data_IF_253110113674
#
_entry.id   IF_253110113674
#
_cell.length_a   1.000
_cell.length_b   1.000
_cell.length_c   1.000
_cell.angle_alpha   90.00
_cell.angle_beta   90.00
_cell.angle_gamma   90.00
#
_symmetry.space_group_name_H-M   'P 1'
#
loop_
_entity.id
_entity.type
_entity.pdbx_description
1 polymer ?
#
# COMPACT_ATOMS: atom_id res chain seq x y z
N UNK A 1 -10.47 28.54 -10.90
CA UNK A 1 -9.63 28.45 -10.56
C UNK A 1 -9.45 26.75 -10.15
N UNK A 2 -8.88 26.03 -10.45
CA UNK A 2 -8.51 25.07 -10.52
C UNK A 2 -7.07 24.12 -10.15
N UNK A 3 -7.20 23.57 -9.01
CA UNK A 3 -5.76 23.41 -8.11
C UNK A 3 -5.19 21.73 -8.27
N UNK A 4 -4.45 21.13 -8.76
CA UNK A 4 -4.51 19.95 -9.08
C UNK A 4 -2.90 19.34 -8.41
N UNK A 5 -3.37 18.27 -7.92
CA UNK A 5 -1.94 18.12 -7.06
C UNK A 5 -1.36 16.09 -7.82
N UNK A 6 -0.22 16.09 -8.22
CA UNK A 6 0.08 14.65 -8.60
C UNK A 6 1.04 14.63 -7.62
N UNK A 7 1.86 13.45 -7.57
CA UNK A 7 2.39 12.74 -7.25
C UNK A 7 3.13 11.56 -7.81
N UNK A 8 4.26 11.70 -8.16
CA UNK A 8 5.25 10.45 -8.23
C UNK A 8 6.43 9.89 -7.82
N UNK A 9 6.73 9.07 -8.19
CA UNK A 9 7.45 7.63 -7.36
C UNK A 9 8.89 7.98 -8.41
N UNK A 10 9.74 7.97 -8.12
CA UNK A 10 10.64 7.65 -8.40
C UNK A 10 11.54 5.99 -8.44
N UNK A 11 11.46 5.03 -9.42
CA UNK A 11 12.20 3.91 -9.35
C UNK A 11 13.47 3.85 -8.69
N UNK A 12 13.55 4.17 -7.67
CA UNK A 12 14.69 4.04 -6.69
C UNK A 12 14.90 3.59 -5.87
N UNK A 13 15.44 2.69 -4.42
CA UNK A 13 15.66 1.84 -3.93
C UNK A 13 15.36 2.74 -2.32
N UNK A 14 15.81 4.24 -2.41
CA UNK A 14 15.19 5.28 -1.76
C UNK A 14 13.74 5.74 -1.28
N UNK A 15 12.72 5.32 -2.39
CA UNK A 15 11.78 5.81 -2.16
C UNK A 15 11.91 7.63 -2.61
N UNK A 16 12.50 8.07 -3.73
CA UNK A 16 12.47 9.25 -3.93
C UNK A 16 10.93 9.58 -4.21
N UNK A 17 10.05 10.95 -3.95
CA UNK A 17 8.97 10.82 -4.76
C UNK A 17 9.22 13.15 -4.73
N UNK A 18 8.70 13.26 -6.02
CA UNK A 18 8.37 14.77 -6.11
C UNK A 18 6.59 14.78 -5.91
N UNK A 19 6.28 15.50 -5.49
CA UNK A 19 4.92 16.34 -5.70
C UNK A 19 4.73 17.38 -6.70
N UNK A 20 4.29 17.51 -7.30
CA UNK A 20 3.93 18.61 -8.85
C UNK A 20 2.66 19.14 -8.33
N UNK A 21 2.65 20.31 -7.67
CA UNK A 21 1.14 21.18 -7.49
C UNK A 21 1.22 22.13 -8.44
N UNK A 22 -0.05 21.52 -9.29
CA UNK A 22 -0.15 22.56 -10.60
C UNK A 22 -1.59 23.74 -10.22
N UNK A 23 -1.63 24.72 -10.52
CA UNK A 23 -2.95 25.57 -10.20
C UNK A 23 -3.12 26.47 -11.66
N UNK A 24 -3.82 26.01 -12.33
CA UNK A 24 -4.80 26.77 -13.49
C UNK A 24 -5.54 28.06 -13.32
N UNK A 25 -5.58 28.78 -13.97
CA UNK A 25 -6.29 29.62 -13.46
C UNK A 25 -7.09 30.26 -15.47
N UNK A 26 -7.86 30.09 -15.87
CA UNK A 26 -8.79 30.36 -16.80
C UNK A 26 -9.45 31.64 -16.85
N UNK A 27 -9.41 32.19 -18.01
CA UNK A 27 -10.20 33.83 -18.29
C UNK A 27 -10.77 33.23 -19.81
N UNK A 28 -12.28 33.28 -19.87
CA UNK A 28 -12.62 33.45 -21.22
C UNK A 28 -13.36 34.95 -21.45
N UNK A 29 -12.59 34.67 -22.53
CA UNK A 29 -13.26 36.31 -22.92
C UNK A 29 -14.13 36.37 -24.40
N UNK A 30 -14.92 36.78 -24.89
CA UNK A 30 -15.30 36.75 -26.66
C UNK A 30 -14.05 36.91 -27.60
N UNK A 31 -13.40 37.59 -27.49
CA UNK A 31 -12.04 37.49 -28.06
C UNK A 31 -11.01 36.15 -28.21
N UNK A 32 -10.74 35.74 -27.14
CA UNK A 32 -10.10 34.42 -26.97
C UNK A 32 -10.51 33.60 -25.65
N UNK A 33 -9.59 32.69 -25.52
CA UNK A 33 -9.16 31.99 -23.91
C UNK A 33 -7.82 32.43 -23.87
N UNK A 34 -7.70 32.77 -22.28
CA UNK A 34 -6.58 32.27 -21.53
C UNK A 34 -6.55 31.51 -20.40
N UNK A 35 -5.30 30.48 -20.40
CA UNK A 35 -5.44 29.67 -19.11
C UNK A 35 -3.95 30.00 -18.73
N UNK A 36 -3.88 30.66 -17.36
CA UNK A 36 -2.32 31.03 -16.69
C UNK A 36 -2.05 29.52 -16.07
N UNK A 37 -0.99 29.02 -16.03
CA UNK A 37 -0.39 27.56 -15.39
C UNK A 37 0.41 28.10 -14.88
N UNK A 38 0.21 28.06 -13.24
CA UNK A 38 1.17 27.98 -12.32
C UNK A 38 1.57 27.31 -11.78
N UNK A 39 3.40 26.82 -11.43
CA UNK A 39 4.32 25.51 -10.91
C UNK A 39 4.23 24.58 -12.13
N UNK A 40 4.13 24.60 -13.06
CA UNK A 40 3.97 23.98 -14.33
C UNK A 40 5.25 23.10 -14.45
N UNK A 41 5.69 21.80 -13.78
CA UNK A 41 6.47 21.06 -14.10
C UNK A 41 7.49 21.08 -15.25
N UNK A 42 8.58 20.72 -15.71
CA UNK A 42 9.09 20.65 -17.12
C UNK A 42 8.48 19.12 -17.79
N UNK A 43 8.09 18.52 -16.94
CA UNK A 43 7.34 17.20 -17.71
C UNK A 43 6.23 17.50 -17.83
N UNK A 44 5.00 18.27 -17.20
CA UNK A 44 4.08 18.35 -17.69
C UNK A 44 4.03 19.40 -18.45
N UNK A 45 5.24 20.33 -18.77
CA UNK A 45 4.96 21.75 -20.24
C UNK A 45 5.18 20.48 -21.42
N UNK A 46 5.65 19.43 -21.30
CA UNK A 46 6.35 18.39 -22.36
C UNK A 46 5.41 17.78 -22.94
N UNK A 47 4.22 17.63 -21.41
CA UNK A 47 2.84 16.05 -22.04
C UNK A 47 1.70 17.57 -22.31
N UNK A 48 2.03 19.05 -21.71
CA UNK A 48 0.82 19.88 -22.48
C UNK A 48 1.32 20.21 -23.86
N UNK A 49 2.55 20.49 -24.50
CA UNK A 49 2.46 21.31 -25.94
C UNK A 49 2.32 19.69 -26.32
N UNK A 50 2.54 18.56 -26.35
CA UNK A 50 2.18 17.15 -26.96
C UNK A 50 0.76 16.98 -27.21
N UNK A 51 -0.22 17.22 -26.03
CA UNK A 51 -1.79 17.18 -26.02
C UNK A 51 -1.57 18.58 -27.13
N UNK A 52 -1.21 19.69 -26.61
CA UNK A 52 -1.70 20.71 -28.17
C UNK A 52 -1.50 20.58 -29.47
N UNK A 53 -0.56 20.33 -29.74
CA UNK A 53 -0.15 19.64 -30.91
C UNK A 53 -1.17 18.52 -31.62
N UNK A 54 -1.52 17.81 -30.80
CA UNK A 54 -2.52 16.57 -31.07
C UNK A 54 -3.60 16.73 -31.29
N UNK A 55 -4.67 17.72 -30.33
CA UNK A 55 -5.71 18.04 -30.32
C UNK A 55 -5.97 19.06 -30.34
N UNK A 56 -5.17 20.02 -30.87
CA UNK A 56 -5.86 21.89 -31.02
C UNK A 56 -6.50 21.77 -32.21
N UNK A 57 -5.85 21.27 -33.18
CA UNK A 57 -7.18 21.31 -34.48
C UNK A 57 -8.28 20.40 -34.65
N UNK A 58 -9.20 19.80 -33.14
CA UNK A 58 -9.99 19.73 -32.77
C UNK A 58 -10.71 19.88 -32.06
N UNK A 59 -10.31 20.82 -31.23
CA UNK A 59 -10.64 21.46 -30.42
C UNK A 59 -11.52 23.00 -30.45
N UNK A 60 -12.58 23.22 -30.23
CA UNK A 60 -13.25 24.79 -31.51
C UNK A 60 -12.48 25.45 -30.15
N UNK A 61 -11.63 26.55 -31.02
CA UNK A 61 -10.65 28.05 -30.28
C UNK A 61 -11.79 28.61 -29.62
N UNK A 62 -13.06 29.04 -29.89
CA UNK A 62 -13.51 29.79 -28.72
C UNK A 62 -14.66 29.50 -27.75
N UNK A 63 -15.23 28.03 -28.05
CA UNK A 63 -15.85 27.92 -26.95
C UNK A 63 -15.24 27.85 -25.42
N UNK A 64 -16.55 28.12 -24.47
CA UNK A 64 -15.62 27.88 -23.08
C UNK A 64 -15.10 26.25 -22.82
N UNK A 65 -14.21 26.91 -21.94
CA UNK A 65 -13.29 25.49 -21.76
C UNK A 65 -12.68 24.62 -22.28
N UNK A 66 -12.71 25.04 -23.79
CA UNK A 66 -11.73 24.48 -24.63
C UNK A 66 -10.35 24.29 -24.32
N UNK A 67 -9.57 24.77 -23.80
CA UNK A 67 -8.16 25.29 -23.11
C UNK A 67 -7.99 23.94 -22.18
N UNK A 68 -8.97 24.07 -21.43
CA UNK A 68 -9.21 22.06 -20.10
C UNK A 68 -8.51 21.69 -21.04
N UNK A 69 -9.34 20.59 -22.55
CA UNK A 69 -9.16 19.29 -22.37
C UNK A 69 -7.36 19.10 -22.82
N UNK A 70 -6.80 20.03 -23.70
CA UNK A 70 -5.55 19.26 -23.54
C UNK A 70 -4.73 19.53 -21.93
N UNK A 71 -5.01 20.23 -20.90
CA UNK A 71 -4.86 20.33 -20.08
C UNK A 71 -4.68 19.46 -18.93
N UNK A 72 -6.24 18.99 -19.05
CA UNK A 72 -6.90 17.43 -18.62
C UNK A 72 -6.26 15.98 -18.79
N UNK A 73 -5.51 16.09 -20.06
CA UNK A 73 -4.72 14.97 -21.08
C UNK A 73 -3.85 14.96 -20.61
N UNK A 74 -3.16 16.41 -20.40
CA UNK A 74 -1.85 16.36 -19.71
C UNK A 74 -1.39 15.72 -18.15
N UNK A 75 -2.51 15.81 -17.32
CA UNK A 75 -3.40 15.63 -15.93
C UNK A 75 -3.02 14.33 -15.84
N UNK A 76 -3.75 13.63 -16.92
CA UNK A 76 -4.35 12.34 -16.74
C UNK A 76 -3.24 12.03 -16.93
N UNK A 77 -1.99 11.86 -17.91
CA UNK A 77 -1.03 11.51 -18.57
C UNK A 77 0.06 11.12 -17.13
N UNK A 78 0.01 12.28 -16.54
CA UNK A 78 1.23 12.36 -15.65
C UNK A 78 0.58 11.62 -14.31
N UNK A 79 -1.29 11.37 -14.22
CA UNK A 79 -1.39 10.48 -13.32
C UNK A 79 -1.34 9.14 -13.45
N UNK A 80 -1.54 8.57 -15.18
CA UNK A 80 -1.66 7.37 -15.73
C UNK A 80 -0.31 6.78 -14.91
N UNK A 81 0.91 7.94 -15.04
CA UNK A 81 2.10 7.27 -14.95
C UNK A 81 2.68 7.23 -13.27
N UNK A 82 2.07 7.61 -12.15
CA UNK A 82 1.81 7.74 -11.06
C UNK A 82 1.36 6.46 -10.99
N UNK A 83 1.08 6.28 -11.47
CA UNK A 83 -0.44 5.32 -10.93
C UNK A 83 0.42 3.74 -11.60
N UNK A 84 1.04 3.79 -12.41
CA UNK A 84 1.88 2.61 -13.07
C UNK A 84 3.23 2.28 -12.36
N UNK A 85 3.88 3.67 -11.77
CA UNK A 85 5.21 3.48 -10.71
C UNK A 85 4.29 2.93 -9.54
N UNK A 86 3.41 3.08 -9.37
CA UNK A 86 3.31 1.88 -7.93
C UNK A 86 3.00 0.97 -7.92
N UNK A 87 2.62 0.46 -9.42
CA UNK A 87 2.17 -1.15 -9.58
C UNK A 87 3.43 -1.51 -10.38
N UNK A 88 4.53 -1.02 -10.38
CA UNK A 88 5.71 -1.84 -10.64
C UNK A 88 6.28 -1.45 -9.36
N UNK A 89 5.94 -0.58 -8.81
CA UNK A 89 6.55 -1.15 -7.12
C UNK A 89 5.97 -2.48 -6.80
N UNK A 90 5.10 -3.02 -6.85
CA UNK A 90 4.02 -4.34 -6.53
C UNK A 90 4.49 -5.10 -7.05
N UNK A 91 4.64 -4.84 -8.40
CA UNK A 91 5.42 -6.00 -9.24
C UNK A 91 6.60 -6.55 -8.28
N UNK A 92 7.53 -5.43 -8.10
CA UNK A 92 8.87 -6.19 -8.19
C UNK A 92 8.80 -6.61 -6.86
N UNK A 93 8.10 -6.44 -6.04
CA UNK A 93 7.94 -7.45 -4.64
C UNK A 93 6.86 -8.68 -4.58
N UNK A 94 6.18 -8.60 -5.76
CA UNK A 94 5.48 -9.91 -6.03
C UNK A 94 6.08 -10.97 -6.58
N UNK A 95 6.89 -10.52 -7.46
CA UNK A 95 8.19 -11.51 -8.09
C UNK A 95 9.08 -11.98 -7.09
N UNK A 96 9.88 -11.10 -6.13
CA UNK A 96 10.77 -10.92 -5.10
C UNK A 96 10.46 -12.39 -4.57
N UNK A 97 8.84 -12.40 -3.56
CA UNK A 97 8.39 -13.37 -3.14
C UNK A 97 8.19 -14.74 -3.77
N UNK A 98 8.05 -14.43 -5.16
CA UNK A 98 7.97 -16.00 -6.03
C UNK A 98 9.62 -16.13 -6.24
N UNK A 99 10.41 -15.84 -6.31
CA UNK A 99 11.47 -16.46 -6.69
C UNK A 99 12.35 -16.53 -5.02
N UNK A 100 12.57 -16.18 -4.29
CA UNK A 100 13.15 -16.49 -3.16
C UNK A 100 12.33 -16.54 -1.60
N UNK A 101 12.62 -17.35 -1.02
CA UNK A 101 11.68 -17.78 -0.07
C UNK A 101 12.90 -17.07 1.39
N UNK A 102 13.61 -16.09 0.99
CA UNK A 102 14.99 -15.45 1.57
C UNK A 102 14.48 -14.97 3.12
N UNK A 103 14.05 -15.48 4.26
CA UNK A 103 13.75 -15.02 5.20
C UNK A 103 14.68 -13.91 6.25
N UNK A 104 15.64 -13.21 5.58
CA UNK A 104 16.43 -12.22 5.69
C UNK A 104 16.22 -11.09 6.19
N UNK A 105 15.64 -10.42 4.92
CA UNK A 105 15.23 -9.16 5.28
C UNK A 105 13.78 -8.44 5.24
N UNK A 106 12.70 -9.30 6.25
CA UNK A 106 11.41 -9.21 6.27
C UNK A 106 11.09 -7.86 6.67
N UNK A 107 11.93 -7.21 7.74
CA UNK A 107 11.74 -5.23 7.87
C UNK A 107 11.95 -4.65 7.13
N UNK A 108 13.34 -4.67 5.93
CA UNK A 108 13.63 -3.78 4.93
C UNK A 108 11.96 -4.23 4.10
N UNK A 109 11.30 -5.52 4.03
CA UNK A 109 10.18 -5.72 2.50
C UNK A 109 9.40 -5.19 3.25
N UNK A 110 9.28 -4.92 5.06
CA UNK A 110 7.68 -4.11 5.44
C UNK A 110 8.24 -2.76 4.96
N UNK A 111 9.27 -2.23 5.65
CA UNK A 111 9.23 -0.95 5.08
C UNK A 111 8.68 -0.31 3.65
N UNK A 112 9.19 -1.31 2.72
CA UNK A 112 9.31 -0.96 1.38
C UNK A 112 7.68 -1.12 0.48
N UNK A 113 6.96 -2.15 1.30
CA UNK A 113 5.63 -2.68 1.60
C UNK A 113 4.75 -1.00 1.72
N UNK A 114 5.08 -1.07 2.92
CA UNK A 114 4.66 0.10 3.79
C UNK A 114 4.26 1.60 3.20
N UNK A 115 5.98 2.15 2.67
CA UNK A 115 6.09 3.07 2.04
C UNK A 115 5.42 3.31 1.24
N UNK A 116 5.42 2.40 -0.13
CA UNK A 116 4.49 1.76 -1.45
C UNK A 116 2.91 2.27 -1.11
N UNK A 117 2.46 1.26 0.04
CA UNK A 117 1.02 1.71 0.81
C UNK A 117 0.74 2.86 0.32
N UNK A 118 2.03 3.79 1.45
CA UNK A 118 1.56 5.48 2.02
C UNK A 118 1.49 6.17 0.30
N UNK A 119 2.55 6.04 -0.73
CA UNK A 119 2.23 6.36 -2.20
C UNK A 119 1.29 5.83 -2.75
N UNK A 120 0.16 4.94 -2.86
CA UNK A 120 -0.85 4.24 -3.09
C UNK A 120 -1.74 5.03 -2.61
N UNK A 121 -2.21 4.85 -1.42
CA UNK A 121 -3.10 6.20 -0.81
C UNK A 121 -3.24 7.70 -1.20
N UNK A 122 -1.76 8.19 -1.43
CA UNK A 122 -2.51 9.74 -1.74
C UNK A 122 -2.02 9.42 -3.56
N UNK A 123 -1.73 8.49 -4.20
CA UNK A 123 -2.00 8.78 -5.89
C UNK A 123 -3.36 8.16 -5.80
N UNK A 124 -4.40 7.43 -4.73
CA UNK A 124 -5.73 7.49 -4.99
C UNK A 124 -6.44 8.45 -4.66
N UNK A 125 -5.90 9.07 -3.36
CA UNK A 125 -6.59 10.75 -2.90
C UNK A 125 -6.80 11.90 -3.99
N UNK A 126 -5.67 11.73 -4.48
CA UNK A 126 -4.92 12.76 -5.47
C UNK A 126 -6.09 12.59 -7.13
N UNK A 127 -6.33 11.40 -7.20
CA UNK A 127 -7.11 11.16 -8.00
C UNK A 127 -8.66 10.84 -8.38
N UNK A 128 -8.87 10.60 -7.00
CA UNK A 128 -10.38 10.97 -6.40
C UNK A 128 -10.73 12.48 -6.92
N UNK A 129 -10.03 13.18 -5.81
CA UNK A 129 -9.91 14.63 -6.12
C UNK A 129 -10.00 15.48 -7.69
N UNK A 130 -9.37 14.99 -8.39
CA UNK A 130 -9.11 14.86 -9.62
C UNK A 130 -10.21 14.76 -10.45
N UNK A 131 -10.94 13.66 -10.29
CA UNK A 131 -12.07 12.83 -10.89
C UNK A 131 -13.19 14.04 -9.94
N UNK A 132 -13.73 14.18 -9.30
CA UNK A 132 -14.42 15.09 -8.78
C UNK A 132 -14.45 16.50 -9.08
N UNK A 133 -13.04 16.70 -9.11
CA UNK A 133 -12.86 18.74 -10.15
C UNK A 133 -13.38 18.42 -11.32
N UNK A 134 -13.13 17.08 -12.17
CA UNK A 134 -13.28 17.09 -13.71
C UNK A 134 -14.73 16.73 -13.85
N UNK A 135 -15.50 16.40 -12.62
CA UNK A 135 -16.73 16.25 -12.51
C UNK A 135 -17.68 17.65 -12.40
N UNK A 136 -17.33 17.99 -11.84
CA UNK A 136 -17.90 19.67 -11.71
C UNK A 136 -17.26 20.47 -13.07
N UNK A 137 -16.31 20.50 -13.62
CA UNK A 137 -16.10 21.51 -14.80
C UNK A 137 -16.77 20.94 -15.52
N UNK A 138 -17.24 19.40 -15.90
CA UNK A 138 -17.86 18.99 -16.90
C UNK A 138 -19.92 19.57 -16.35
N UNK A 139 -20.10 20.04 -15.57
CA UNK A 139 -21.64 20.26 -14.90
C UNK A 139 -21.48 21.56 -15.47
N UNK A 140 -20.31 22.40 -14.47
CA UNK A 140 -20.32 23.71 -15.65
C UNK A 140 -20.42 24.26 -17.06
N UNK A 141 -19.93 23.56 -17.32
CA UNK A 141 -19.69 22.94 -19.40
C UNK A 141 -21.45 22.94 -19.75
N UNK A 142 -22.04 22.18 -19.02
CA UNK A 142 -23.67 21.90 -19.13
C UNK A 142 -24.48 23.01 -18.54
N UNK A 143 -24.10 23.82 -17.74
CA UNK A 143 -25.03 24.77 -17.44
C UNK A 143 -24.68 26.18 -18.45
N UNK A 144 -23.92 26.38 -18.77
CA UNK A 144 -23.33 27.59 -19.61
C UNK A 144 -23.70 27.11 -20.91
N UNK A 145 -24.16 25.95 -21.23
CA UNK A 145 -24.03 25.31 -22.86
C UNK A 145 -25.77 25.61 -23.04
N UNK A 146 -26.66 25.52 -21.63
CA UNK A 146 -27.91 25.86 -21.30
C UNK A 146 -28.44 27.57 -21.56
N UNK A 147 -27.67 28.20 -20.83
CA UNK A 147 -28.12 29.43 -21.01
C UNK A 147 -27.84 30.54 -22.01
N UNK A 148 -26.79 29.74 -23.40
CA UNK A 148 -26.50 30.44 -24.24
C UNK A 148 -27.83 31.06 -25.34
N UNK A 149 -27.82 32.25 -25.03
CA UNK A 149 -29.38 32.94 -25.72
C UNK A 149 -28.89 33.12 -27.16
N UNK A 150 -28.28 32.47 -28.08
CA UNK A 150 -28.64 32.37 -29.64
C UNK A 150 -27.52 31.94 -29.69
N UNK A 151 -27.37 30.52 -30.41
CA UNK A 151 -26.46 29.81 -30.40
C UNK A 151 -26.48 29.34 -32.17
N UNK A 152 -25.47 29.63 -32.45
CA UNK A 152 -25.21 29.32 -34.00
C UNK A 152 -24.72 27.91 -34.41
N UNK A 153 -25.00 27.03 -35.38
CA UNK A 153 -25.33 26.03 -35.65
C UNK A 153 -23.53 25.01 -35.33
N UNK A 154 -23.04 25.82 -35.82
CA UNK A 154 -21.67 25.47 -35.27
C UNK A 154 -20.90 25.40 -33.92
N UNK A 155 -21.39 26.63 -33.13
CA UNK A 155 -21.37 26.25 -31.63
C UNK A 155 -21.84 25.18 -31.19
N UNK A 156 -23.38 24.76 -31.28
CA UNK A 156 -23.96 23.76 -30.87
C UNK A 156 -23.37 22.23 -31.33
N UNK A 157 -22.66 21.99 -32.19
CA UNK A 157 -21.49 21.09 -32.82
C UNK A 157 -20.29 21.34 -31.62
N UNK A 158 -19.46 22.39 -31.79
CA UNK A 158 -18.53 22.59 -31.18
C UNK A 158 -18.77 22.25 -29.41
N UNK A 159 -19.59 22.37 -29.01
CA UNK A 159 -20.16 22.19 -27.62
C UNK A 159 -20.32 20.65 -27.28
N UNK A 160 -21.01 20.51 -28.55
CA UNK A 160 -21.24 18.64 -28.12
C UNK A 160 -19.67 18.18 -28.14
N UNK A 161 -18.84 18.10 -29.16
CA UNK A 161 -17.87 17.83 -29.30
C UNK A 161 -16.92 17.74 -28.19
N UNK A 162 -17.06 19.09 -27.08
CA UNK A 162 -16.43 19.18 -26.00
C UNK A 162 -16.99 18.79 -24.57
N UNK A 163 -18.37 18.38 -24.66
CA UNK A 163 -18.60 17.29 -23.58
C UNK A 163 -17.98 15.86 -24.15
N UNK A 164 -18.11 15.47 -25.32
CA UNK A 164 -17.70 14.15 -25.47
C UNK A 164 -16.30 13.75 -25.24
N UNK A 165 -15.81 14.94 -25.32
CA UNK A 165 -14.09 14.90 -25.33
C UNK A 165 -13.81 14.77 -23.25
N UNK A 166 -14.35 15.79 -22.49
CA UNK A 166 -14.50 15.39 -21.49
C UNK A 166 -14.55 14.57 -20.59
N UNK A 167 -16.09 14.22 -20.89
CA UNK A 167 -16.79 12.80 -20.71
C UNK A 167 -15.95 11.80 -20.64
N UNK A 168 -15.32 10.70 -21.69
CA UNK A 168 -13.95 10.48 -21.99
C UNK A 168 -12.88 10.68 -21.26
N UNK A 169 -12.14 11.74 -20.98
CA UNK A 169 -11.39 12.41 -19.92
C UNK A 169 -11.87 11.89 -18.47
N UNK A 170 -13.19 12.15 -18.15
CA UNK A 170 -13.21 11.43 -17.05
C UNK A 170 -13.70 10.07 -16.86
N UNK A 171 -14.02 9.54 -17.86
CA UNK A 171 -13.70 7.84 -18.09
C UNK A 171 -12.25 7.37 -17.95
N UNK A 172 -11.50 7.66 -18.71
CA UNK A 172 -10.31 7.71 -18.32
C UNK A 172 -9.58 7.84 -17.09
N UNK A 173 -9.74 8.72 -16.04
CA UNK A 173 -9.14 9.45 -14.95
C UNK A 173 -10.16 8.22 -13.81
N UNK A 174 -11.49 7.57 -14.06
CA UNK A 174 -12.11 6.75 -13.45
C UNK A 174 -11.35 5.11 -13.52
N UNK A 175 -11.13 4.56 -14.92
CA UNK A 175 -10.39 3.79 -14.77
C UNK A 175 -8.76 3.62 -14.11
N UNK A 176 -8.24 4.80 -14.48
CA UNK A 176 -6.82 4.73 -13.60
C UNK A 176 -7.28 4.86 -11.71
N UNK A 177 -8.46 5.27 -11.53
CA UNK A 177 -8.88 4.88 -10.20
C UNK A 177 -9.35 3.38 -9.82
N UNK A 178 -9.55 3.09 -10.39
CA UNK A 178 -10.17 1.75 -10.45
C UNK A 178 -8.80 0.73 -10.36
N UNK A 179 -8.03 1.30 -11.09
CA UNK A 179 -6.37 0.21 -11.19
C UNK A 179 -5.65 0.56 -9.76
N UNK A 180 -5.83 2.11 -9.26
CA UNK A 180 -4.99 1.99 -7.56
C UNK A 180 -5.61 1.36 -7.01
N UNK A 181 -6.82 1.26 -6.89
CA UNK A 181 -7.61 0.54 -6.05
C UNK A 181 -7.08 -0.97 -5.66
N UNK A 182 -7.06 -1.36 -7.26
CA UNK A 182 -7.29 -2.86 -7.14
C UNK A 182 -4.80 -2.97 -7.09
N UNK A 183 -4.21 -1.89 -7.41
CA UNK A 183 -3.04 -1.90 -6.87
C UNK A 183 -2.90 -2.26 -5.32
N UNK A 184 -3.95 -1.33 -4.64
CA UNK A 184 -4.14 -1.20 -3.19
C UNK A 184 -4.23 -2.46 -2.83
N UNK A 185 -4.72 -2.98 -3.13
CA UNK A 185 -5.91 -4.36 -2.77
C UNK A 185 -4.45 -5.50 -2.73
N UNK A 186 -3.83 -5.22 -3.84
CA UNK A 186 -2.47 -6.03 -4.02
C UNK A 186 -1.40 -6.01 -3.05
N UNK A 187 -1.38 -4.57 -3.07
CA UNK A 187 -0.50 -4.42 -2.03
C UNK A 187 -0.70 -4.71 -0.31
N UNK A 188 -1.88 -4.83 0.17
CA UNK A 188 -2.69 -4.85 1.38
C UNK A 188 -2.22 -6.83 1.71
N UNK A 189 -2.45 -7.64 0.34
CA UNK A 189 -2.24 -8.93 0.70
C UNK A 189 -1.02 -9.61 0.33
N UNK A 190 -0.32 -8.66 0.19
CA UNK A 190 1.42 -9.09 0.42
C UNK A 190 1.59 -8.25 1.81
N UNK A 191 1.48 -7.63 2.53
CA UNK A 191 1.26 -6.88 3.81
C UNK A 191 0.86 -7.77 4.41
N UNK A 192 -0.30 -8.77 4.33
CA UNK A 192 -0.91 -9.81 5.39
C UNK A 192 -0.44 -10.87 5.06
N UNK A 193 0.61 -11.11 3.85
CA UNK A 193 1.09 -12.49 3.85
C UNK A 193 2.24 -12.20 4.63
N UNK A 194 2.71 -11.28 4.49
CA UNK A 194 4.19 -10.83 5.09
C UNK A 194 3.91 -10.78 7.00
N UNK A 195 3.28 -10.43 7.17
CA UNK A 195 2.79 -10.18 8.75
C UNK A 195 2.41 -11.65 9.07
N UNK A 196 1.55 -12.76 8.27
CA UNK A 196 1.39 -13.89 8.74
C UNK A 196 2.59 -14.70 8.79
N UNK A 197 3.36 -14.66 8.06
CA UNK A 197 4.80 -15.71 7.68
C UNK A 197 5.17 -15.28 9.09
N UNK A 198 5.81 -14.01 9.82
CA UNK A 198 6.00 -13.29 11.06
C UNK A 198 5.55 -13.96 11.99
N UNK A 199 4.10 -13.73 12.21
CA UNK A 199 3.31 -14.53 13.25
C UNK A 199 3.53 -15.87 13.45
N UNK A 200 3.89 -16.80 12.33
CA UNK A 200 3.80 -18.38 12.27
C UNK A 200 6.00 -18.57 12.76
N UNK A 201 6.27 -17.96 12.84
CA UNK A 201 7.45 -17.79 13.03
C UNK A 201 7.85 -17.43 14.56
N UNK A 202 7.15 -16.08 14.98
CA UNK A 202 6.56 -16.02 16.30
C UNK A 202 6.29 -17.07 17.36
N UNK A 203 5.00 -17.91 16.83
CA UNK A 203 4.33 -18.64 17.34
C UNK A 203 5.44 -20.00 17.49
N UNK A 204 6.21 -20.14 16.49
CA UNK A 204 7.21 -21.61 16.63
C UNK A 204 8.54 -21.16 17.99
N UNK A 205 8.71 -19.84 17.78
CA UNK A 205 9.35 -19.45 19.46
C UNK A 205 8.97 -19.93 20.30
N UNK A 206 7.70 -19.41 20.63
CA UNK A 206 6.39 -19.02 21.51
C UNK A 206 6.53 -21.24 22.18
N UNK A 207 6.26 -21.39 20.97
CA UNK A 207 6.06 -23.27 21.27
C UNK A 207 7.42 -24.15 21.21
N UNK A 208 8.75 -23.72 21.20
CA UNK A 208 9.52 -23.85 22.02
C UNK A 208 10.01 -23.34 22.94
N UNK A 209 9.80 -22.16 23.38
CA UNK A 209 9.78 -22.04 25.18
C UNK A 209 8.62 -22.66 25.79
N UNK A 210 8.02 -22.82 25.31
CA UNK A 210 7.00 -23.45 26.52
C UNK A 210 7.28 -25.02 26.67
N UNK A 211 7.89 -25.81 25.52
CA UNK A 211 8.10 -27.21 26.08
C UNK A 211 9.70 -27.26 26.98
N UNK A 212 10.07 -26.05 26.30
CA UNK A 212 12.00 -26.14 27.74
C UNK A 212 11.57 -25.41 28.56
N UNK A 213 11.01 -24.40 28.69
CA UNK A 213 10.50 -23.67 30.25
C UNK A 213 10.25 -24.09 31.33
N UNK A 214 9.28 -26.07 31.20
CA UNK A 214 9.11 -26.59 32.53
C UNK A 214 10.17 -27.23 32.99
N UNK A 215 11.30 -28.13 32.39
CA UNK A 215 12.45 -29.06 32.04
C UNK A 215 12.96 -27.89 32.54
N UNK A 216 13.47 -26.81 32.33
CA UNK A 216 14.76 -26.22 32.61
C UNK A 216 14.51 -25.26 34.29
N UNK A 217 13.29 -25.63 34.59
CA UNK A 217 13.18 -24.96 35.90
C UNK A 217 13.40 -25.79 36.93
N UNK A 218 12.72 -27.19 36.41
CA UNK A 218 12.72 -28.63 37.51
C UNK A 218 14.50 -28.38 37.57
N UNK A 219 15.40 -28.54 36.49
CA UNK A 219 16.70 -28.90 36.12
C UNK A 219 17.32 -27.91 36.91
N UNK A 220 16.70 -26.93 37.24
CA UNK A 220 17.54 -25.55 38.43
C UNK A 220 16.97 -25.85 39.86
N UNK A 221 16.01 -26.30 40.25
CA UNK A 221 15.92 -26.46 41.47
C UNK A 221 16.66 -27.90 42.00
N UNK A 222 16.32 -29.05 40.85
CA UNK A 222 17.02 -30.14 41.16
C UNK A 222 18.36 -30.19 40.87
N UNK A 223 19.29 -29.42 40.40
CA UNK A 223 20.55 -29.99 40.08
C UNK A 223 21.36 -29.78 41.01
N UNK A 224 21.39 -29.27 42.26
CA UNK A 224 21.87 -29.31 44.03
C UNK A 224 21.49 -30.31 44.61
N UNK A 225 20.76 -31.14 44.26
CA UNK A 225 20.26 -32.72 44.82
C UNK A 225 20.67 -33.73 44.71
N UNK A 226 21.02 -34.27 43.40
CA UNK A 226 21.24 -35.44 42.41
C UNK A 226 22.62 -35.71 42.32
N UNK A 227 23.60 -34.38 41.94
CA UNK A 227 24.94 -34.61 41.72
C UNK A 227 25.76 -34.09 43.06
N UNK A 228 26.89 -35.27 43.20
CA UNK A 228 27.54 -35.16 43.99
C UNK A 228 29.08 -35.58 43.76
N UNK A 229 29.94 -34.32 43.55
CA UNK A 229 31.42 -34.63 43.18
C UNK A 229 32.03 -34.78 44.62
N UNK A 230 32.81 -35.90 44.76
CA UNK A 230 33.25 -36.24 45.64
C UNK A 230 35.13 -36.13 45.11
N UNK A 231 35.47 -35.18 45.32
CA UNK A 231 36.95 -34.78 45.19
C UNK A 231 37.82 -35.81 45.55
N UNK A 232 38.77 -36.06 44.67
CA UNK A 232 40.27 -37.26 44.51
C UNK A 232 41.02 -36.97 45.66
N UNK A 233 40.31 -37.97 46.93
CA UNK A 233 41.77 -38.37 48.00
C UNK A 233 42.65 -39.17 47.56
N UNK A 234 43.79 -39.42 47.27
CA UNK A 234 45.08 -40.30 47.09
C UNK A 234 44.99 -40.52 45.93
N UNK A 235 45.56 -41.69 45.46
CA UNK A 235 45.99 -42.53 43.81
C UNK A 235 44.76 -42.54 43.21
N UNK A 236 43.68 -42.43 43.35
CA UNK A 236 42.36 -42.88 42.99
C UNK A 236 41.48 -41.06 42.49
N UNK A 237 40.93 -41.34 41.07
CA UNK A 237 40.53 -40.41 40.04
C UNK A 237 38.78 -39.85 40.68
N UNK A 238 38.55 -38.69 40.43
CA UNK A 238 37.44 -38.22 41.55
C UNK A 238 36.71 -39.02 40.61
N UNK A 239 35.55 -39.14 41.32
CA UNK A 239 34.45 -39.70 40.49
C UNK A 239 33.32 -39.18 40.78
N UNK A 240 32.70 -38.65 39.73
CA UNK A 240 30.38 -38.31 39.60
C UNK A 240 29.97 -39.12 39.82
N UNK A 241 29.09 -39.05 41.16
CA UNK A 241 27.91 -39.35 41.58
C UNK A 241 26.46 -39.08 41.21
N UNK A 242 26.11 -39.93 40.51
CA UNK A 242 24.60 -39.66 39.96
C UNK A 242 23.47 -40.42 41.29
N UNK A 243 22.39 -40.12 41.66
CA UNK A 243 21.71 -39.94 42.69
C UNK A 243 21.03 -41.15 41.90
N UNK A 244 20.69 -42.29 42.22
CA UNK A 244 19.72 -43.29 41.92
C UNK A 244 18.08 -42.64 41.82
N UNK A 245 17.74 -41.48 42.23
CA UNK A 245 16.24 -41.28 42.35
C UNK A 245 16.02 -39.94 41.30
N UNK A 246 17.02 -40.06 40.47
CA UNK A 246 17.34 -38.65 39.00
C UNK A 246 15.94 -39.54 38.45
N UNK A 247 15.21 -40.61 38.62
CA UNK A 247 14.00 -40.81 37.79
C UNK A 247 13.01 -39.92 37.96
N UNK A 248 12.86 -39.39 39.77
CA UNK A 248 11.83 -38.31 40.02
C UNK A 248 11.86 -37.01 39.18
N UNK A 249 13.07 -36.63 38.83
CA UNK A 249 13.05 -35.80 37.22
C UNK A 249 12.25 -35.57 36.14
N UNK A 250 12.35 -36.65 35.76
CA UNK A 250 11.69 -37.24 34.19
C UNK A 250 10.08 -37.11 34.67
N UNK A 251 9.90 -37.78 36.16
CA UNK A 251 8.25 -38.32 36.29
C UNK A 251 7.48 -36.77 37.04
N UNK A 252 8.58 -35.72 37.60
CA UNK A 252 7.71 -34.64 37.25
C UNK A 252 7.92 -33.78 36.11
N UNK A 253 8.98 -33.81 35.28
CA UNK A 253 9.52 -32.53 34.01
C UNK A 253 8.57 -33.35 33.08
N UNK A 254 8.16 -34.71 32.73
CA UNK A 254 6.86 -34.61 31.57
C UNK A 254 5.69 -34.19 32.20
N UNK A 255 5.04 -34.56 32.85
CA UNK A 255 3.97 -34.19 33.29
C UNK A 255 3.20 -32.61 33.19
N UNK A 256 4.57 -32.24 33.92
CA UNK A 256 4.34 -30.61 34.00
C UNK A 256 4.72 -30.13 32.01
N UNK A 257 5.25 -30.50 31.61
CA UNK A 257 5.09 -29.74 29.94
C UNK A 257 3.90 -30.32 29.35
N UNK A 258 3.25 -31.46 29.42
CA UNK A 258 1.91 -32.13 29.00
C UNK A 258 1.04 -30.80 29.50
N UNK A 259 0.93 -30.23 30.76
CA UNK A 259 0.12 -29.81 31.10
C UNK A 259 0.63 -28.38 31.20
N UNK A 260 1.58 -27.67 31.10
CA UNK A 260 1.39 -26.36 30.25
C UNK A 260 1.50 -26.24 28.72
N UNK A 261 1.64 -27.23 28.00
CA UNK A 261 1.02 -27.29 26.25
C UNK A 261 -0.69 -27.57 26.19
N UNK A 262 -1.12 -28.71 27.11
CA UNK A 262 -1.71 -28.73 27.14
C UNK A 262 -3.13 -27.05 27.27
N UNK A 263 -2.52 -26.28 28.53
CA UNK A 263 -3.20 -25.20 29.07
C UNK A 263 -2.84 -23.99 27.84
N UNK A 264 -1.93 -24.16 27.34
CA UNK A 264 -1.63 -23.20 26.37
C UNK A 264 -2.25 -23.39 25.14
N UNK A 265 -2.50 -24.75 24.47
CA UNK A 265 -3.73 -24.75 23.27
C UNK A 265 -4.94 -24.56 23.80
N UNK A 266 -5.38 -24.97 24.72
CA UNK A 266 -6.88 -24.70 25.39
C UNK A 266 -6.76 -23.09 25.33
N UNK A 267 -6.19 -22.19 25.82
CA UNK A 267 -5.99 -20.77 25.34
C UNK A 267 -5.76 -19.99 23.96
N UNK A 268 -5.28 -20.93 23.49
CA UNK A 268 -4.94 -20.09 22.15
C UNK A 268 -6.78 -20.91 21.33
N UNK A 269 -7.01 -21.99 21.71
CA UNK A 269 -8.31 -22.40 20.76
C UNK A 269 -9.42 -21.43 21.32
N UNK A 270 -9.44 -21.29 22.95
CA UNK A 270 -10.71 -19.87 23.12
C UNK A 270 -10.47 -18.60 22.51
N UNK A 271 -9.16 -17.90 22.19
CA UNK A 271 -8.91 -16.91 21.04
C UNK A 271 -9.44 -16.83 20.35
N UNK A 272 -9.39 -17.93 19.53
CA UNK A 272 -9.94 -18.42 17.83
C UNK A 272 -11.25 -18.12 17.94
N UNK A 273 -12.21 -18.73 19.21
CA UNK A 273 -13.41 -18.96 18.86
C UNK A 273 -13.90 -17.23 18.68
N UNK A 274 -13.36 -16.62 20.27
CA UNK A 274 -14.20 -15.39 20.41
C UNK A 274 -13.81 -14.43 19.20
N UNK A 275 -12.31 -14.46 17.90
CA UNK A 275 -12.59 -13.29 16.73
C UNK A 275 -12.93 -14.06 15.69
N UNK A 276 -13.44 -15.03 15.50
CA UNK A 276 -14.74 -15.74 14.78
C UNK A 276 -15.89 -15.04 15.06
N UNK A 277 -16.28 -14.75 16.28
CA UNK A 277 -17.81 -14.08 16.62
C UNK A 277 -17.71 -13.09 16.43
N UNK A 278 -16.60 -11.96 16.66
CA UNK A 278 -16.37 -10.64 16.42
C UNK A 278 -16.75 -10.38 15.09
N UNK A 279 -15.97 -10.94 13.62
CA UNK A 279 -15.85 -10.91 12.57
C UNK A 279 -17.93 -11.36 11.77
N UNK A 280 -18.54 -12.23 12.67
CA UNK A 280 -20.06 -12.17 11.91
C UNK A 280 -20.90 -10.62 12.25
N UNK A 281 -20.34 -9.84 13.31
CA UNK A 281 -21.29 -8.74 13.64
C UNK A 281 -20.68 -7.27 13.10
N UNK A 282 -19.95 -7.57 12.23
CA UNK A 282 -19.30 -6.56 11.29
C UNK A 282 -19.94 -6.58 9.75
#
# INVERSE_FOLDING_TARGET
MLRLLVKNVAEDPNFSYTWHEMTFCSRWTPEGCIVLCMSASPRFQNLLRWSLTRMWSKVPPFEPYSLHVPIIEAVIAMQDLSVWSIRDAVRSVEKASSICNCRIDTISNFLYLHETARHAIHSIETLSVTTKTLQAIRQQILDLSGKGRSATRDSIGASYQLRVHIDLQIQMARNLLLRAHANKERLQNEIALTAKLDSNAMRTIAVVTMAFLPPTFLSAIFSMSFFSYIPAQGNEAGKWLISDRFWIYWASAVPLTFLTMAIAIWFWRQKLKSARKGSEYI
#
